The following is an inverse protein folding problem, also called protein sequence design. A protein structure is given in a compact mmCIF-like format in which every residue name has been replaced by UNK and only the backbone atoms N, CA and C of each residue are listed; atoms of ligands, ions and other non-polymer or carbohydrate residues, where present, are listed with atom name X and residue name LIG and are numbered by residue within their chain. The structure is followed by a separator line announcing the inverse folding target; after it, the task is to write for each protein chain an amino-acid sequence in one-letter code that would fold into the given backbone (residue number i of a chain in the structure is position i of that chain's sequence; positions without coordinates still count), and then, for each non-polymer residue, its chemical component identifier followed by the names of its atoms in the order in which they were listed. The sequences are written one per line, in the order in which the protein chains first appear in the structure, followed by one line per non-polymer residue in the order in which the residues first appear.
data_IF_573253163174
#
_entry.id   IF_573253163174
#
_cell.length_a   1.000
_cell.length_b   1.000
_cell.length_c   1.000
_cell.angle_alpha   90.00
_cell.angle_beta   90.00
_cell.angle_gamma   90.00
#
_symmetry.space_group_name_H-M   'P 1'
#
loop_
_entity.id
_entity.type
_entity.pdbx_description
1 polymer ?
#
# COMPACT_ATOMS: atom_id res chain seq x y z
N UNK A 1 -14.64 23.09 4.37
CA UNK A 1 -14.66 22.08 3.30
C UNK A 1 -14.57 20.64 4.01
N UNK A 2 -15.43 19.84 3.59
CA UNK A 2 -15.17 18.25 4.31
C UNK A 2 -13.68 17.48 4.47
N UNK A 3 -13.57 17.35 5.54
CA UNK A 3 -11.94 16.63 5.80
C UNK A 3 -11.95 15.24 5.17
N UNK A 4 -10.99 15.10 4.18
CA UNK A 4 -11.34 13.60 3.71
C UNK A 4 -10.96 12.13 5.19
N UNK A 5 -11.73 11.16 4.52
CA UNK A 5 -11.30 10.03 5.95
C UNK A 5 -10.31 9.23 5.08
N UNK A 6 -9.18 8.75 5.89
CA UNK A 6 -8.27 7.66 5.48
C UNK A 6 -8.31 6.24 6.71
N UNK A 7 -8.72 5.29 5.58
CA UNK A 7 -8.20 4.02 6.33
C UNK A 7 -7.06 3.79 6.18
N UNK A 8 -6.89 3.37 7.23
CA UNK A 8 -5.10 2.62 7.30
C UNK A 8 -5.65 1.40 8.24
N UNK A 9 -5.34 0.04 7.12
CA UNK A 9 -5.53 -1.66 7.83
C UNK A 9 -4.15 -1.64 8.72
N UNK A 10 -4.13 -2.43 9.83
CA UNK A 10 -3.24 -3.06 10.33
C UNK A 10 -2.97 -4.34 10.60
N UNK A 11 -1.94 -4.91 10.08
CA UNK A 11 -2.02 -6.62 9.95
C UNK A 11 -0.59 -6.41 10.85
N UNK A 12 -0.60 -7.89 11.98
CA UNK A 12 0.59 -8.42 12.87
C UNK A 12 2.10 -8.10 11.55
N UNK A 13 2.99 -7.34 12.65
CA UNK A 13 4.49 -6.73 12.16
C UNK A 13 3.71 -5.63 11.31
N UNK A 14 2.88 -5.14 11.07
CA UNK A 14 2.69 -3.37 10.82
C UNK A 14 3.02 -2.75 11.69
N UNK A 15 4.35 -1.53 11.16
CA UNK A 15 4.40 -0.50 12.65
C UNK A 15 4.82 0.33 12.37
N UNK A 16 4.22 1.29 11.44
CA UNK A 16 4.18 2.55 10.57
C UNK A 16 2.82 3.18 10.97
N UNK A 17 1.90 2.44 11.15
CA UNK A 17 0.75 3.10 11.28
C UNK A 17 0.54 4.22 12.05
N UNK A 18 0.83 4.57 13.10
CA UNK A 18 1.01 5.78 13.88
C UNK A 18 1.79 7.15 12.92
N UNK A 19 2.49 7.02 12.34
CA UNK A 19 3.21 7.61 11.83
C UNK A 19 2.40 8.30 10.53
N UNK A 20 1.77 6.91 9.79
CA UNK A 20 1.21 7.24 8.51
C UNK A 20 -0.36 7.96 9.70
N UNK A 21 -0.74 7.96 10.20
CA UNK A 21 -1.57 8.71 11.00
C UNK A 21 -1.69 9.94 11.03
N UNK A 22 -1.02 10.14 12.01
CA UNK A 22 -0.03 11.47 12.19
C UNK A 22 0.00 12.34 11.24
N UNK A 23 1.12 11.64 9.85
CA UNK A 23 0.86 12.87 8.67
C UNK A 23 -0.26 13.00 8.27
N UNK A 24 -1.00 12.00 8.20
CA UNK A 24 -2.95 12.69 7.26
C UNK A 24 -3.41 13.75 8.19
N UNK A 25 -3.16 13.47 9.62
CA UNK A 25 -3.65 14.10 10.11
C UNK A 25 -3.42 16.06 10.41
N UNK A 26 -1.63 15.73 10.37
CA UNK A 26 -1.24 17.28 10.10
C UNK A 26 -1.62 17.55 8.37
N UNK A 27 -2.23 16.81 7.90
CA UNK A 27 -2.79 17.02 6.63
C UNK A 27 -3.71 17.76 6.34
N UNK A 28 -4.83 17.05 7.55
CA UNK A 28 -5.98 17.81 7.70
C UNK A 28 -7.20 16.73 7.39
N UNK A 29 -6.68 15.75 7.19
CA UNK A 29 -7.72 14.01 7.54
C UNK A 29 -7.83 13.95 8.54
N UNK A 30 -9.27 13.00 8.64
CA UNK A 30 -9.36 12.43 9.84
C UNK A 30 -8.84 10.87 9.44
N UNK A 31 -8.59 10.24 10.29
CA UNK A 31 -7.77 8.58 10.05
C UNK A 31 -8.63 7.46 10.85
N UNK A 32 -8.64 6.19 10.06
CA UNK A 32 -9.48 4.96 11.29
C UNK A 32 -8.48 4.02 10.86
N UNK A 33 -7.65 3.71 12.25
CA UNK A 33 -6.56 2.67 12.33
C UNK A 33 -7.41 1.59 12.63
N UNK A 34 -7.21 0.30 11.97
CA UNK A 34 -7.95 -0.97 12.34
C UNK A 34 -6.84 -2.01 12.51
N UNK A 35 -7.22 -2.98 13.18
CA UNK A 35 -6.41 -4.24 13.54
C UNK A 35 -7.18 -5.47 12.59
N UNK A 36 -6.73 -5.87 11.71
CA UNK A 36 -7.03 -7.28 11.51
C UNK A 36 -6.22 -8.52 12.52
N UNK A 37 -7.59 -9.14 13.01
CA UNK A 37 -7.69 -9.79 14.06
C UNK A 37 -7.69 -11.83 13.09
N UNK A 38 -6.77 -12.62 13.67
CA UNK A 38 -6.39 -13.48 13.07
C UNK A 38 -6.61 -15.02 13.89
N UNK A 39 -6.67 -14.93 14.98
CA UNK A 39 -6.84 -16.13 16.09
C UNK A 39 -7.71 -16.91 15.69
N UNK A 40 -9.28 -16.70 15.46
CA UNK A 40 -9.81 -17.45 14.90
C UNK A 40 -10.57 -17.15 13.74
N UNK A 41 -11.54 -18.15 12.93
CA UNK A 41 -12.14 -17.66 11.93
C UNK A 41 -13.29 -16.93 11.99
N UNK A 42 -13.40 -16.70 13.60
CA UNK A 42 -14.77 -15.23 13.25
C UNK A 42 -13.75 -14.24 13.62
N UNK A 43 -13.20 -14.07 14.32
CA UNK A 43 -11.87 -12.94 14.32
C UNK A 43 -11.82 -12.36 12.75
N UNK A 44 -11.77 -13.23 11.85
CA UNK A 44 -11.18 -13.48 10.57
C UNK A 44 -12.67 -12.27 9.79
N UNK A 45 -13.41 -13.09 10.21
CA UNK A 45 -15.21 -12.49 9.59
C UNK A 45 -15.24 -11.04 10.07
N UNK A 46 -15.37 -11.00 11.06
CA UNK A 46 -15.24 -9.82 11.60
C UNK A 46 -14.40 -8.66 11.44
N UNK A 47 -13.17 -8.98 11.37
CA UNK A 47 -12.07 -8.23 10.69
C UNK A 47 -12.31 -7.41 9.38
N UNK A 48 -12.96 -8.85 8.21
CA UNK A 48 -13.32 -8.28 7.24
C UNK A 48 -14.46 -7.14 6.55
N UNK A 49 -15.15 -7.50 7.85
CA UNK A 49 -16.87 -6.67 7.65
C UNK A 49 -16.42 -5.46 8.57
N UNK A 50 -15.39 -5.29 9.30
CA UNK A 50 -15.02 -4.03 9.79
C UNK A 50 -13.91 -3.05 9.02
N UNK A 51 -12.92 -3.53 8.24
CA UNK A 51 -12.38 -3.42 7.15
C UNK A 51 -13.29 -2.41 6.30
N UNK A 52 -14.29 -3.39 5.72
CA UNK A 52 -15.06 -3.24 4.64
C UNK A 52 -15.98 -1.89 5.10
N UNK A 53 -16.30 -1.86 6.11
CA UNK A 53 -16.67 -0.51 6.54
C UNK A 53 -16.33 0.61 6.85
N UNK A 54 -14.98 0.24 6.89
CA UNK A 54 -14.35 1.51 7.11
C UNK A 54 -13.60 1.95 5.67
N UNK A 55 -13.66 1.32 4.94
CA UNK A 55 -13.32 1.31 3.22
C UNK A 55 -14.27 2.38 2.59
N UNK A 56 -15.65 1.80 3.53
CA UNK A 56 -16.91 2.14 2.67
C UNK A 56 -16.72 3.95 3.02
N UNK A 57 -16.53 4.35 4.48
CA UNK A 57 -16.35 5.30 5.21
C UNK A 57 -15.27 6.17 4.44
N UNK A 58 -14.22 5.65 4.17
CA UNK A 58 -13.25 6.68 3.76
C UNK A 58 -13.11 6.92 2.17
N UNK A 59 -12.12 7.91 1.97
CA UNK A 59 -11.73 8.53 0.73
C UNK A 59 -10.12 8.50 -0.13
N UNK A 60 -9.63 7.79 1.21
CA UNK A 60 -8.17 7.30 1.22
C UNK A 60 -7.93 5.97 1.77
N UNK A 61 -7.43 5.23 1.29
CA UNK A 61 -6.93 3.76 1.86
C UNK A 61 -5.45 3.84 1.71
N UNK A 62 -4.70 3.72 3.35
CA UNK A 62 -3.15 3.92 3.41
C UNK A 62 -2.51 2.99 3.84
N UNK A 63 -1.49 2.20 2.84
CA UNK A 63 -1.25 1.03 3.20
C UNK A 63 -0.07 0.76 4.00
N UNK A 64 0.40 1.01 4.93
CA UNK A 64 1.23 1.08 6.51
C UNK A 64 3.10 0.67 5.50
N UNK A 65 3.86 1.10 6.07
CA UNK A 65 5.06 0.50 6.46
C UNK A 65 5.26 -0.83 7.47
N UNK A 66 6.07 -1.32 7.83
CA UNK A 66 7.10 -2.57 8.51
C UNK A 66 7.33 -3.87 7.86
N UNK A 67 7.32 -5.07 8.41
CA UNK A 67 7.09 -6.34 8.53
C UNK A 67 5.78 -6.64 8.64
N UNK A 68 4.73 -7.14 7.55
CA UNK A 68 3.59 -7.75 7.81
C UNK A 68 3.98 -9.24 8.14
N UNK A 69 3.12 -9.95 8.42
CA UNK A 69 3.34 -11.19 9.06
C UNK A 69 3.01 -12.23 7.79
N UNK A 70 4.84 -12.92 7.64
CA UNK A 70 5.09 -14.37 6.46
C UNK A 70 5.73 -12.65 5.23
N UNK A 71 6.27 -11.86 5.90
CA UNK A 71 7.26 -11.44 4.57
C UNK A 71 8.13 -11.88 4.14
N UNK A 72 8.78 -12.62 4.96
CA UNK A 72 9.94 -14.14 4.67
C UNK A 72 9.55 -15.21 4.97
N UNK A 73 9.67 -16.49 4.47
CA UNK A 73 10.94 -15.90 3.05
C UNK A 73 10.26 -16.04 1.61
N UNK A 74 9.22 -16.45 1.76
CA UNK A 74 8.22 -16.02 0.57
C UNK A 74 7.65 -14.73 -0.08
N UNK A 75 8.13 -13.44 0.09
CA UNK A 75 8.01 -12.22 -0.62
C UNK A 75 7.15 -11.40 0.20
N UNK A 76 7.30 -10.24 0.36
CA UNK A 76 6.46 -9.24 1.07
C UNK A 76 5.27 -8.60 0.93
N UNK A 77 4.99 -8.93 2.05
CA UNK A 77 3.05 -8.01 1.55
C UNK A 77 2.34 -9.46 1.61
N UNK A 78 2.86 -10.46 1.64
CA UNK A 78 1.95 -11.64 1.11
C UNK A 78 0.71 -11.71 2.23
N UNK A 79 0.57 -11.11 3.30
CA UNK A 79 -0.81 -11.13 3.74
C UNK A 79 -1.41 -10.38 3.69
N UNK A 80 -1.17 -8.73 3.79
CA UNK A 80 -2.09 -8.43 2.94
C UNK A 80 -2.41 -8.55 1.64
N UNK A 81 -1.69 -9.13 0.79
CA UNK A 81 -2.43 -9.35 -0.87
C UNK A 81 -3.42 -10.56 -0.75
N UNK A 82 -2.75 -11.64 0.86
CA UNK A 82 -3.75 -12.80 1.10
C UNK A 82 -5.13 -12.37 1.32
N UNK A 83 -5.73 -11.20 2.61
CA UNK A 83 -6.26 -10.52 2.88
C UNK A 83 -7.59 -9.56 1.95
N UNK A 84 -6.53 -9.04 1.62
CA UNK A 84 -7.54 -8.16 0.25
C UNK A 84 -7.99 -8.71 -0.78
N UNK A 85 -7.35 -9.93 -1.22
CA UNK A 85 -8.24 -10.70 -2.50
C UNK A 85 -9.51 -11.47 -1.57
N UNK A 86 -9.90 -11.15 -0.10
CA UNK A 86 -10.87 -11.61 0.18
C UNK A 86 -12.36 -10.76 -1.03
N UNK A 87 -13.16 -11.26 -1.32
CA UNK A 87 -14.31 -10.57 -2.21
C UNK A 87 -14.61 -9.72 -2.05
N UNK A 88 -15.54 -8.97 -0.47
CA UNK A 88 -16.08 -8.54 0.08
C UNK A 88 -14.87 -7.36 0.17
N UNK A 89 -13.74 -7.07 0.03
CA UNK A 89 -12.57 -6.34 0.37
C UNK A 89 -12.35 -6.02 -0.77
N UNK A 90 -11.83 -6.89 -1.97
CA UNK A 90 -11.93 -6.83 -3.45
C UNK A 90 -12.81 -5.62 -3.89
N UNK A 91 -14.43 -5.91 -3.64
CA UNK A 91 -15.14 -5.41 -4.15
C UNK A 91 -15.38 -3.83 -3.02
N UNK A 92 -15.30 -3.67 -2.13
CA UNK A 92 -15.02 -2.37 -1.54
C UNK A 92 -13.91 -1.31 -1.77
N UNK A 93 -12.49 -2.07 -2.30
CA UNK A 93 -11.60 -1.04 -2.95
C UNK A 93 -11.71 -0.80 -4.18
N UNK A 94 -12.60 -1.43 -5.06
CA UNK A 94 -12.89 -1.26 -6.54
C UNK A 94 -13.70 -0.07 -6.38
N UNK A 95 -15.03 -0.65 -5.56
CA UNK A 95 -15.80 1.05 -4.81
C UNK A 95 -15.02 2.32 -5.00
N UNK A 96 -14.40 2.32 -3.85
CA UNK A 96 -13.56 3.06 -3.83
C UNK A 96 -12.59 3.77 -4.74
N UNK A 97 -11.81 3.27 -5.51
CA UNK A 97 -11.27 3.46 -6.49
C UNK A 97 -12.05 3.75 -7.93
N UNK A 98 -12.55 3.21 -7.98
CA UNK A 98 -13.25 3.42 -9.75
C UNK A 98 -14.77 3.88 -9.63
N UNK A 99 -15.50 4.04 -8.41
CA UNK A 99 -17.05 4.46 -8.48
C UNK A 99 -16.64 6.05 -7.58
N UNK A 100 -15.85 6.25 -6.50
CA UNK A 100 -16.17 6.88 -5.48
C UNK A 100 -14.72 8.00 -5.81
N UNK A 101 -14.00 7.61 -6.53
CA UNK A 101 -13.10 8.74 -7.30
C UNK A 101 -11.96 8.76 -5.80
N UNK A 102 -11.55 7.42 -5.20
CA UNK A 102 -10.76 7.39 -3.88
C UNK A 102 -9.37 7.11 -4.38
N UNK A 103 -8.71 7.54 -3.34
CA UNK A 103 -7.04 6.75 -3.29
C UNK A 103 -6.28 6.39 -2.61
N UNK A 104 -5.12 5.60 -3.06
CA UNK A 104 -4.36 4.75 -2.38
C UNK A 104 -2.76 5.21 -2.40
N UNK A 105 -2.46 4.63 -1.52
CA UNK A 105 -1.36 5.39 -1.15
C UNK A 105 -0.56 4.17 -0.28
N UNK A 106 0.39 3.17 -0.37
CA UNK A 106 1.46 2.22 -0.03
C UNK A 106 2.73 3.09 0.24
N UNK A 107 3.42 2.42 1.41
CA UNK A 107 4.92 3.41 1.62
C UNK A 107 5.36 1.70 2.23
N UNK A 108 6.94 1.77 1.96
CA UNK A 108 7.73 0.60 1.86
C UNK A 108 6.57 -1.16 1.70
N UNK A 109 6.51 -1.42 2.76
CA UNK A 109 5.39 -2.95 2.64
C UNK A 109 4.38 -2.46 1.95
N UNK A 110 3.49 -1.80 2.70
CA UNK A 110 2.51 -1.23 1.45
C UNK A 110 2.60 -1.04 0.08
N UNK A 111 3.84 -0.46 -0.08
CA UNK A 111 3.89 -0.34 -1.49
C UNK A 111 4.34 -1.57 -2.20
N UNK A 112 4.76 -2.18 -1.55
CA UNK A 112 5.14 -3.90 -1.57
C UNK A 112 3.38 -4.73 -2.03
N UNK A 113 2.55 -4.59 -1.10
CA UNK A 113 1.34 -4.99 -1.22
C UNK A 113 0.49 -4.16 -2.40
N UNK A 114 0.77 -2.86 -2.66
CA UNK A 114 0.33 -2.59 -3.64
C UNK A 114 0.45 -3.25 -5.38
N UNK A 115 1.78 -3.40 -5.29
CA UNK A 115 2.08 -4.11 -6.44
C UNK A 115 1.59 -5.41 -6.69
N UNK A 116 1.58 -6.34 -5.60
CA UNK A 116 1.10 -7.66 -5.36
C UNK A 116 -0.49 -8.13 -5.76
N UNK A 117 -1.15 -6.85 -5.10
CA UNK A 117 -2.36 -6.72 -5.21
C UNK A 117 -2.63 -6.43 -6.62
N UNK A 118 -1.60 -5.87 -7.94
CA UNK A 118 -2.08 -5.38 -8.74
C UNK A 118 -2.55 -3.63 -9.24
N UNK A 119 -3.28 -3.10 -7.65
CA UNK A 119 -3.54 -1.88 -8.06
C UNK A 119 -2.42 -0.95 -8.42
N UNK A 120 -1.16 -1.41 -8.20
CA UNK A 120 -0.29 -0.44 -9.35
C UNK A 120 0.73 -1.52 -9.78
N UNK A 121 0.75 -1.81 -11.46
CA UNK A 121 0.22 -0.55 -12.22
C UNK A 121 -1.15 -0.75 -13.15
N UNK A 122 -1.70 -1.34 -12.57
CA UNK A 122 -3.03 -2.15 -13.07
C UNK A 122 -4.31 -1.28 -12.70
N UNK A 123 -4.21 -0.72 -11.90
CA UNK A 123 -5.89 0.30 -11.04
C UNK A 123 -6.52 -0.89 -10.30
N UNK A 124 -6.44 -2.38 -10.25
CA UNK A 124 -7.66 -3.35 -10.24
C UNK A 124 -6.84 -4.65 -9.12
N UNK A 125 -7.35 -5.07 -8.63
CA UNK A 125 -6.85 -6.20 -7.47
C UNK A 125 -7.16 -7.17 -8.79
N UNK A 126 -5.89 -8.21 -8.95
CA UNK A 126 -5.66 -9.23 -9.93
C UNK A 126 -4.69 -9.99 -9.58
N UNK A 127 -4.77 -11.29 -9.92
CA UNK A 127 -3.66 -12.45 -9.96
C UNK A 127 -2.63 -11.62 -10.70
N UNK A 128 -1.17 -11.88 -9.94
CA UNK A 128 -0.09 -11.71 -10.57
C UNK A 128 -0.21 -12.74 -11.50
N UNK A 129 0.89 -12.87 -12.67
CA UNK A 129 1.54 -13.89 -13.58
C UNK A 129 3.07 -13.46 -13.85
N UNK A 130 3.76 -14.32 -14.86
CA UNK A 130 5.18 -14.19 -14.90
C UNK A 130 5.26 -12.81 -15.59
N UNK A 131 4.69 -11.82 -16.38
CA UNK A 131 4.71 -11.23 -16.83
C UNK A 131 4.38 -9.56 -15.98
N UNK A 132 3.68 -9.97 -14.68
CA UNK A 132 3.43 -8.97 -13.84
C UNK A 132 4.64 -8.18 -12.91
N UNK A 133 4.35 -6.68 -13.03
CA UNK A 133 5.84 -6.03 -12.10
C UNK A 133 6.08 -6.79 -10.50
N UNK A 134 6.95 -6.84 -10.54
CA UNK A 134 7.14 -7.33 -8.88
C UNK A 134 7.66 -6.38 -7.61
N UNK A 135 8.46 -6.78 -6.61
CA UNK A 135 8.90 -6.32 -6.11
C UNK A 135 9.82 -7.51 -4.95
N UNK A 136 11.44 -7.37 -5.41
CA UNK A 136 11.77 -8.79 -4.96
C UNK A 136 13.26 -8.78 -3.95
N UNK A 137 13.94 -9.27 -3.97
CA UNK A 137 15.67 -9.27 -2.92
C UNK A 137 16.00 -8.24 -3.36
N UNK A 138 16.79 -7.94 -2.63
CA UNK A 138 17.93 -7.40 -3.52
C UNK A 138 19.12 -7.96 -3.69
N UNK A 139 19.60 -7.31 -5.22
CA UNK A 139 20.97 -8.29 -5.61
C UNK A 139 22.56 -8.41 -5.00
N UNK A 140 22.36 -7.67 -3.27
CA UNK A 140 23.15 -7.70 -2.94
C UNK A 140 22.78 -8.64 -1.38
N UNK A 141 21.43 -9.60 -1.52
CA UNK A 141 21.24 -10.44 -0.26
C UNK A 141 21.52 -10.09 0.71
N UNK A 142 21.16 -8.80 1.16
CA UNK A 142 21.10 -8.12 2.38
C UNK A 142 19.87 -6.68 2.36
N UNK A 143 19.79 -6.47 3.34
CA UNK A 143 18.98 -5.63 3.62
C UNK A 143 19.85 -3.96 3.43
N UNK A 144 19.39 -2.62 2.85
CA UNK A 144 19.87 -1.66 2.58
C UNK A 144 19.29 -0.70 3.30
N UNK A 145 19.85 0.13 4.03
CA UNK A 145 19.24 1.71 4.96
C UNK A 145 20.46 2.74 4.38
N UNK A 146 19.39 3.44 3.45
CA UNK A 146 20.83 4.64 3.14
C UNK A 146 19.83 5.83 2.79
N UNK A 147 20.35 7.27 2.51
CA UNK A 147 19.45 8.43 1.79
C UNK A 147 19.33 8.36 0.17
N UNK A 148 18.44 8.54 -0.07
CA UNK A 148 18.54 7.65 -2.50
C UNK A 148 17.71 9.46 -2.52
N UNK A 149 17.98 9.72 -3.56
CA UNK A 149 17.29 10.66 -4.37
C UNK A 149 16.67 10.45 -5.70
N UNK A 150 15.61 10.77 -5.33
CA UNK A 150 14.24 10.47 -6.23
C UNK A 150 13.87 11.92 -6.95
N UNK A 151 13.51 11.83 -7.92
CA UNK A 151 13.40 12.80 -9.43
C UNK A 151 11.35 12.97 -9.76
N UNK A 152 10.56 13.66 -9.62
CA UNK A 152 9.39 13.65 -10.28
C UNK A 152 9.89 13.62 -11.41
N UNK A 153 9.69 12.77 -12.41
CA UNK A 153 9.53 12.54 -13.88
C UNK A 153 7.84 12.46 -14.21
N UNK A 154 7.04 12.70 -13.36
CA UNK A 154 5.66 12.62 -13.56
C UNK A 154 4.77 13.16 -12.44
N UNK A 155 3.78 14.53 -12.42
CA UNK A 155 2.87 14.80 -11.64
C UNK A 155 1.21 14.07 -12.15
N UNK A 156 1.14 13.08 -12.88
CA UNK A 156 -0.37 12.69 -13.36
C UNK A 156 -0.99 12.05 -12.14
N UNK A 157 -0.26 11.81 -11.20
CA UNK A 157 -0.74 11.43 -9.76
C UNK A 157 -1.27 12.50 -9.02
N UNK A 158 -2.53 12.25 -8.78
CA UNK A 158 -2.88 13.22 -7.82
C UNK A 158 -2.29 13.20 -6.04
N UNK A 159 -1.41 12.48 -5.79
CA UNK A 159 -0.44 12.75 -4.73
C UNK A 159 1.17 13.64 -4.86
N UNK A 160 0.94 13.79 -6.58
CA UNK A 160 2.34 14.52 -6.71
C UNK A 160 1.28 15.63 -7.90
N UNK A 161 0.37 16.20 -7.58
CA UNK A 161 -0.46 17.27 -8.21
C UNK A 161 0.24 18.59 -7.99
N UNK A 162 1.17 19.35 -6.97
CA UNK A 162 2.01 19.96 -6.30
C UNK A 162 3.02 19.82 -6.69
N UNK A 163 3.87 18.58 -7.30
CA UNK A 163 4.85 18.66 -7.24
C UNK A 163 6.01 19.17 -8.55
N UNK A 164 6.81 19.71 -8.56
CA UNK A 164 7.22 20.23 -10.16
C UNK A 164 7.95 19.50 -10.75
N UNK A 165 7.95 18.96 -11.62
CA UNK A 165 8.79 18.11 -12.63
C UNK A 165 9.87 18.53 -13.03
N UNK A 166 10.93 17.51 -12.61
CA UNK A 166 12.10 17.64 -12.96
C UNK A 166 12.96 17.73 -11.29
N UNK A 167 11.96 18.13 -9.90
CA UNK A 167 12.40 18.50 -8.73
C UNK A 167 12.45 16.80 -8.16
N UNK A 168 14.10 17.43 -7.11
CA UNK A 168 14.51 15.70 -6.38
C UNK A 168 14.59 15.68 -5.08
N UNK A 169 14.09 15.30 -4.69
CA UNK A 169 13.81 14.97 -3.25
C UNK A 169 14.99 13.68 -2.51
N UNK A 170 15.26 13.93 -1.73
CA UNK A 170 16.42 13.50 -0.52
C UNK A 170 15.43 12.24 0.24
N UNK A 171 15.42 11.15 0.41
CA UNK A 171 14.04 10.27 0.65
C UNK A 171 15.19 9.09 1.47
N UNK A 172 14.72 8.34 2.92
CA UNK A 172 15.31 7.48 3.27
C UNK A 172 14.82 6.04 2.56
N UNK A 173 15.76 5.31 2.22
CA UNK A 173 15.49 3.87 1.74
C UNK A 173 15.87 3.22 2.65
N UNK A 174 15.29 2.08 3.23
CA UNK A 174 15.08 0.83 4.36
C UNK A 174 14.28 -0.25 3.42
N UNK A 175 15.04 -1.48 3.18
CA UNK A 175 14.04 -2.90 3.03
C UNK A 175 15.62 -3.70 1.73
N UNK A 176 15.02 -5.05 2.62
CA UNK A 176 15.63 -6.39 1.66
C UNK A 176 15.23 -6.41 0.53
N UNK A 177 13.47 -6.40 0.29
CA UNK A 177 13.06 -6.69 -0.91
C UNK A 177 12.64 -5.65 -1.18
N UNK A 178 13.71 -4.83 -2.03
CA UNK A 178 12.77 -2.85 -3.01
C UNK A 178 13.55 -3.28 -3.88
N UNK A 179 13.93 -4.25 -4.95
CA UNK A 179 14.25 -4.47 -6.40
C UNK A 179 13.49 -4.62 -6.99
N UNK A 180 12.70 -3.63 -7.81
CA UNK A 180 11.65 -3.59 -8.75
C UNK A 180 12.13 -4.38 -10.22
N UNK A 181 11.40 -5.53 -10.39
CA UNK A 181 11.40 -6.28 -11.23
C UNK A 181 10.06 -6.16 -12.18
N UNK A 182 10.25 -6.12 -13.84
CA UNK A 182 9.23 -5.54 -14.80
C UNK A 182 9.62 -5.88 -16.44
N UNK A 183 9.01 -6.41 -17.37
CA UNK A 183 8.97 -6.31 -18.55
C UNK A 183 9.38 -4.93 -19.16
N UNK A 184 10.56 -4.91 -20.14
CA UNK A 184 11.16 -3.61 -20.72
C UNK A 184 9.73 -2.59 -20.93
N UNK A 185 8.70 -3.19 -21.59
CA UNK A 185 7.51 -2.58 -22.00
C UNK A 185 6.80 -1.69 -20.63
N UNK A 186 6.86 -1.69 -19.62
CA UNK A 186 6.63 -0.98 -18.09
C UNK A 186 8.02 -0.01 -18.01
N UNK A 187 9.15 -0.29 -18.69
CA UNK A 187 9.85 0.57 -18.06
C UNK A 187 10.16 1.83 -18.76
N UNK A 188 9.91 1.80 -19.69
CA UNK A 188 9.96 2.98 -20.85
C UNK A 188 8.78 3.58 -21.51
#
# INVERSE_FOLDING_TARGET
MAKPTVFIPVFPGTNCEYDSAKAFERAGADTIVKVFKNLTAEDIRDSVDEFVKAIDKSQIIMFPGGFSAGDEPEGSAKFFATAFRNAKMTEAVEKLINERDGLALGICNGFQALIKLGLVPYGEIRQQDAQSPTLTYNTINRHISKMVYTKVVSNKSPWLAQAKLGQTYCNPASHGEGRFVAPKEWLF
#
